data_IF_743244591068
#
_entry.id   IF_743244591068
#
_cell.length_a   1.000
_cell.length_b   1.000
_cell.length_c   1.000
_cell.angle_alpha   90.00
_cell.angle_beta   90.00
_cell.angle_gamma   90.00
#
_symmetry.space_group_name_H-M   'P 1'
#
loop_
_entity.id
_entity.type
_entity.pdbx_description
1 polymer ?
#
# COMPACT_ATOMS: atom_id res chain seq x y z
N UNK A 1 -24.30 -24.94 10.37
CA UNK A 1 -23.62 -23.77 10.20
C UNK A 1 -22.75 -23.35 11.60
N UNK A 2 -22.61 -23.62 12.23
CA UNK A 2 -21.62 -23.43 13.54
C UNK A 2 -20.05 -24.47 12.88
N UNK A 3 -20.29 -24.90 12.27
CA UNK A 3 -19.00 -26.03 11.88
C UNK A 3 -18.17 -24.97 11.00
N UNK A 4 -18.59 -24.65 9.82
CA UNK A 4 -18.40 -23.60 8.45
C UNK A 4 -18.16 -22.50 9.26
N UNK A 5 -18.89 -21.55 10.33
CA UNK A 5 -18.63 -20.34 10.99
C UNK A 5 -17.54 -20.63 11.58
N UNK A 6 -16.97 -21.89 12.57
CA UNK A 6 -15.77 -21.76 13.36
C UNK A 6 -14.39 -22.51 12.56
N UNK A 7 -14.47 -22.83 11.50
CA UNK A 7 -14.00 -23.02 10.29
C UNK A 7 -13.22 -21.76 9.69
N UNK A 8 -14.60 -20.39 9.53
CA UNK A 8 -14.11 -19.28 8.74
C UNK A 8 -13.19 -18.78 10.11
N UNK A 9 -13.61 -18.26 10.95
CA UNK A 9 -12.96 -17.61 12.20
C UNK A 9 -11.70 -18.26 12.51
N UNK A 10 -11.95 -19.54 12.91
CA UNK A 10 -10.22 -20.42 12.68
C UNK A 10 -9.23 -19.68 11.13
N UNK A 11 -9.39 -19.39 10.28
CA UNK A 11 -8.56 -19.25 8.82
C UNK A 11 -8.48 -17.64 9.36
N UNK A 12 -9.29 -16.95 9.50
CA UNK A 12 -9.38 -15.56 9.74
C UNK A 12 -7.47 -15.19 10.77
N UNK A 13 -8.07 -15.62 12.25
CA UNK A 13 -6.89 -15.68 13.03
C UNK A 13 -5.38 -16.30 12.58
N UNK A 14 -5.92 -17.78 11.34
CA UNK A 14 -4.18 -18.25 10.86
C UNK A 14 -3.96 -16.73 9.87
N UNK A 15 -5.14 -16.17 9.12
CA UNK A 15 -4.29 -15.44 8.30
C UNK A 15 -4.21 -14.10 9.05
N UNK A 16 -4.22 -13.63 10.32
CA UNK A 16 -4.19 -12.74 11.20
C UNK A 16 -2.76 -13.08 11.34
N UNK A 17 -2.27 -14.36 11.88
CA UNK A 17 -0.84 -14.34 12.32
C UNK A 17 0.09 -14.39 11.45
N UNK A 18 -0.28 -14.46 10.00
CA UNK A 18 0.39 -14.54 8.67
C UNK A 18 0.70 -13.04 8.54
N UNK A 19 0.31 -11.90 8.73
CA UNK A 19 0.13 -10.32 8.85
C UNK A 19 0.70 -10.32 9.52
N UNK A 20 1.17 -10.54 11.28
CA UNK A 20 1.27 -10.16 11.71
C UNK A 20 3.23 -10.42 11.37
N UNK A 21 3.17 -11.83 11.74
CA UNK A 21 4.81 -12.32 10.64
C UNK A 21 5.30 -11.19 9.50
N UNK A 22 4.15 -11.14 9.24
CA UNK A 22 4.71 -9.94 7.60
C UNK A 22 5.49 -9.17 7.99
N UNK A 23 4.22 -8.09 8.74
CA UNK A 23 4.67 -6.85 9.25
C UNK A 23 5.90 -6.89 10.24
N UNK A 24 6.41 -7.62 10.79
CA UNK A 24 7.86 -7.95 11.66
C UNK A 24 9.27 -8.30 10.74
N UNK A 25 8.55 -8.92 9.36
CA UNK A 25 9.57 -9.14 8.49
C UNK A 25 9.98 -7.54 7.97
N UNK A 26 9.02 -7.09 7.75
CA UNK A 26 9.07 -5.99 6.91
C UNK A 26 10.03 -4.80 7.66
N UNK A 27 9.94 -4.54 9.19
CA UNK A 27 10.73 -3.87 9.97
C UNK A 27 11.97 -4.29 10.09
N UNK A 28 11.99 -5.48 10.17
CA UNK A 28 13.54 -5.99 10.32
C UNK A 28 14.37 -6.46 9.49
N UNK A 29 13.91 -6.08 8.22
CA UNK A 29 14.32 -6.32 6.99
C UNK A 29 13.79 -5.80 5.86
N UNK A 30 13.52 -3.89 5.92
CA UNK A 30 12.93 -3.62 4.72
C UNK A 30 13.86 -3.38 3.09
N UNK A 31 14.63 -3.47 3.31
CA UNK A 31 15.25 -3.75 1.82
C UNK A 31 15.22 -5.17 1.30
N UNK A 32 15.21 -6.30 2.21
CA UNK A 32 14.92 -7.17 1.22
C UNK A 32 13.39 -7.76 1.20
N UNK A 33 12.51 -6.99 2.10
CA UNK A 33 11.04 -6.90 1.70
C UNK A 33 10.28 -6.16 0.49
N UNK A 34 11.42 -5.09 0.31
CA UNK A 34 11.28 -4.20 -0.74
C UNK A 34 11.06 -4.70 -2.24
N UNK A 35 12.67 -5.71 -2.18
CA UNK A 35 13.06 -6.51 -3.58
C UNK A 35 11.72 -7.42 -3.67
N UNK A 36 11.55 -8.25 -2.62
CA UNK A 36 10.28 -9.43 -2.75
C UNK A 36 9.24 -8.92 -3.15
N UNK A 37 8.61 -7.81 -3.11
CA UNK A 37 7.38 -6.89 -3.32
C UNK A 37 7.79 -6.64 -4.90
N UNK A 38 9.10 -5.80 -5.09
CA UNK A 38 9.23 -5.75 -6.30
C UNK A 38 9.32 -6.91 -7.35
N UNK A 39 9.46 -7.91 -7.18
CA UNK A 39 9.68 -9.02 -8.07
C UNK A 39 8.06 -9.46 -7.68
N UNK A 40 7.64 -9.41 -6.90
CA UNK A 40 5.83 -9.76 -6.90
C UNK A 40 5.23 -9.28 -8.05
N UNK A 41 5.43 -7.81 -8.25
CA UNK A 41 5.10 -6.79 -8.88
C UNK A 41 5.70 -7.30 -10.50
N UNK A 42 6.97 -7.15 -10.35
CA UNK A 42 7.46 -7.95 -11.60
C UNK A 42 6.45 -9.07 -12.57
N UNK A 43 6.89 -9.77 -11.71
CA UNK A 43 5.75 -11.24 -12.09
C UNK A 43 4.62 -10.76 -12.32
N UNK A 44 3.62 -10.42 -11.62
CA UNK A 44 2.55 -9.86 -12.04
C UNK A 44 2.47 -9.37 -13.27
N UNK A 45 3.43 -7.94 -13.57
CA UNK A 45 2.74 -7.17 -14.43
C UNK A 45 3.34 -8.69 -15.47
N UNK A 46 4.36 -9.28 -15.61
CA UNK A 46 4.62 -10.19 -17.02
C UNK A 46 3.36 -11.18 -17.06
N UNK A 47 3.14 -11.83 -16.16
CA UNK A 47 1.95 -12.66 -16.10
C UNK A 47 0.43 -12.02 -17.01
N UNK A 48 0.43 -10.56 -16.11
CA UNK A 48 -0.87 -9.89 -16.89
C UNK A 48 -0.57 -9.22 -18.02
N UNK A 49 0.44 -8.83 -18.40
CA UNK A 49 0.80 -8.73 -20.06
C UNK A 49 0.81 -9.66 -21.18
N UNK A 50 1.30 -10.62 -20.72
CA UNK A 50 0.98 -12.01 -21.66
C UNK A 50 -0.40 -12.37 -21.35
N UNK A 51 -1.82 -12.51 -20.39
CA UNK A 51 -3.03 -12.00 -20.58
C UNK A 51 -3.13 -11.43 -21.59
N UNK A 52 -3.33 -10.33 -21.77
CA UNK A 52 -3.46 -8.97 -22.70
C UNK A 52 -3.50 -9.63 -23.92
N UNK A 53 -2.11 -10.17 -24.08
CA UNK A 53 -1.39 -10.12 -25.33
C UNK A 53 -2.17 -11.34 -26.29
N UNK A 54 -2.23 -12.11 -25.37
CA UNK A 54 -3.16 -13.56 -26.08
C UNK A 54 -4.70 -13.27 -26.03
N UNK A 55 -4.98 -12.78 -25.24
CA UNK A 55 -6.40 -12.33 -25.15
C UNK A 55 -6.88 -11.64 -26.23
N UNK A 56 -6.19 -10.20 -26.28
CA UNK A 56 -6.42 -9.79 -27.43
C UNK A 56 -6.21 -9.52 -28.41
N UNK A 57 -5.16 -10.11 -28.61
CA UNK A 57 -3.67 -10.12 -29.55
C UNK A 57 -4.18 -10.39 -31.12
N UNK A 58 -5.15 -11.10 -31.45
CA UNK A 58 -6.29 -11.53 -32.67
C UNK A 58 -7.52 -10.80 -32.93
N UNK A 59 -7.95 -9.57 -31.74
CA UNK A 59 -8.79 -9.04 -32.28
C UNK A 59 -8.62 -7.17 -32.48
N UNK A 60 -8.67 -7.30 -33.75
CA UNK A 60 -8.44 -6.01 -34.29
C UNK A 60 -9.33 -4.37 -33.38
N UNK A 61 -10.51 -4.58 -32.93
CA UNK A 61 -11.09 -3.91 -32.43
C UNK A 61 -10.54 -3.67 -30.73
N UNK A 62 -9.56 -4.03 -30.73
CA UNK A 62 -9.21 -4.22 -29.24
C UNK A 62 -7.65 -4.12 -29.30
N UNK A 63 -6.48 -3.44 -30.13
CA UNK A 63 -5.54 -2.96 -30.75
C UNK A 63 -4.90 -2.15 -29.25
N UNK A 64 -5.50 -1.42 -28.74
CA UNK A 64 -5.10 -0.87 -27.66
C UNK A 64 -4.31 -1.52 -26.37
N UNK A 65 -5.41 -2.56 -25.81
CA UNK A 65 -5.38 -3.57 -24.86
C UNK A 65 -3.60 -4.36 -25.00
N UNK A 66 -3.62 -4.87 -26.46
CA UNK A 66 -2.51 -5.87 -26.42
C UNK A 66 -1.55 -4.70 -26.91
N UNK A 67 -0.79 -3.15 -27.14
CA UNK A 67 -0.60 -2.34 -27.17
C UNK A 67 0.02 -1.96 -25.11
N UNK A 68 -1.01 -2.44 -24.47
CA UNK A 68 -0.71 -2.14 -23.47
C UNK A 68 -0.12 -3.32 -22.65
N UNK A 69 -0.68 -4.70 -23.32
CA UNK A 69 -0.47 -5.62 -22.29
C UNK A 69 1.27 -5.92 -23.25
N UNK A 70 2.08 -5.45 -23.94
CA UNK A 70 2.89 -5.57 -24.35
C UNK A 70 4.02 -4.33 -23.45
N UNK A 71 3.67 -3.43 -23.20
CA UNK A 71 4.10 -2.39 -22.36
C UNK A 71 4.50 -2.84 -21.00
N UNK A 72 3.45 -3.70 -20.71
CA UNK A 72 3.30 -3.90 -19.12
C UNK A 72 4.26 -5.20 -18.74
N UNK A 73 4.55 -6.36 -20.23
CA UNK A 73 5.18 -7.50 -20.37
C UNK A 73 6.54 -6.78 -20.15
N UNK A 74 7.21 -5.98 -21.09
CA UNK A 74 8.66 -5.33 -21.36
C UNK A 74 8.81 -4.72 -19.70
N UNK A 75 8.08 -3.99 -19.02
CA UNK A 75 8.07 -2.95 -17.73
C UNK A 75 8.66 -4.09 -16.61
N UNK A 76 7.51 -5.40 -16.74
CA UNK A 76 7.77 -6.54 -15.91
C UNK A 76 8.87 -7.49 -15.88
N UNK A 77 9.85 -7.47 -17.22
CA UNK A 77 10.98 -7.86 -17.52
C UNK A 77 12.22 -7.02 -17.09
N UNK A 78 11.88 -5.52 -17.06
CA UNK A 78 12.80 -4.44 -16.63
C UNK A 78 13.03 -4.29 -15.00
N UNK A 79 12.05 -4.67 -14.36
CA UNK A 79 11.49 -4.73 -13.25
C UNK A 79 12.26 -6.53 -12.30
N UNK A 80 12.18 -6.97 -13.15
CA UNK A 80 12.56 -8.55 -12.98
C UNK A 80 14.26 -8.74 -13.00
N UNK A 81 14.60 -7.97 -14.08
CA UNK A 81 16.50 -8.00 -13.86
C UNK A 81 16.57 -6.83 -13.23
N UNK A 82 15.94 -5.54 -12.75
CA UNK A 82 16.87 -4.70 -11.72
C UNK A 82 15.41 -3.92 -11.07
N UNK A 83 15.04 -4.95 -9.98
CA UNK A 83 14.13 -4.91 -8.71
C UNK A 83 14.50 -3.53 -7.71
N UNK A 84 16.06 -2.88 -8.11
CA UNK A 84 16.25 -1.59 -7.20
C UNK A 84 15.78 -0.29 -7.72
N UNK A 85 15.02 -0.73 -9.10
CA UNK A 85 14.32 0.92 -9.97
C UNK A 85 13.59 0.81 -9.33
N UNK A 86 12.59 0.62 -8.63
CA UNK A 86 11.17 0.47 -7.79
C UNK A 86 11.02 1.26 -6.27
N UNK A 87 12.63 0.53 -5.81
CA UNK A 87 13.24 1.40 -4.50
C UNK A 87 13.38 2.65 -5.17
N UNK A 88 14.12 2.95 -6.30
CA UNK A 88 14.35 4.46 -6.23
C UNK A 88 13.58 5.43 -6.95
N UNK A 89 12.34 4.95 -8.16
CA UNK A 89 11.92 5.77 -8.65
C UNK A 89 10.55 5.80 -7.95
N UNK A 90 10.20 5.41 -6.78
CA UNK A 90 8.57 5.80 -6.03
C UNK A 90 8.89 6.71 -5.47
N UNK A 91 10.20 6.96 -4.40
CA UNK A 91 10.49 8.10 -3.82
C UNK A 91 10.18 9.48 -4.61
N UNK A 92 10.71 9.47 -5.87
CA UNK A 92 10.31 10.58 -6.38
C UNK A 92 9.54 11.07 -6.88
N UNK A 93 8.91 10.02 -7.00
CA UNK A 93 7.00 10.15 -7.73
C UNK A 93 6.39 10.96 -6.62
N UNK A 94 6.83 9.50 -5.46
CA UNK A 94 5.97 10.54 -4.08
C UNK A 94 6.25 12.19 -4.00
N UNK A 95 7.66 12.06 -3.97
CA UNK A 95 8.06 13.17 -3.29
C UNK A 95 7.42 14.50 -3.82
N UNK A 96 7.75 14.31 -5.13
CA UNK A 96 7.22 15.30 -6.63
C UNK A 96 5.61 15.45 -6.05
N UNK A 97 4.88 14.59 -5.86
CA UNK A 97 3.55 14.64 -5.88
C UNK A 97 3.30 15.44 -4.55
N UNK A 98 4.33 15.43 -3.12
CA UNK A 98 3.74 15.78 -1.77
C UNK A 98 3.78 17.23 -2.48
N UNK A 99 5.54 17.45 -2.85
CA UNK A 99 5.86 19.03 -3.45
C UNK A 99 4.40 19.58 -3.76
N UNK A 100 3.88 19.47 -5.28
CA UNK A 100 2.59 19.46 -5.88
C UNK A 100 1.86 20.05 -4.93
N UNK A 101 1.43 18.92 -3.92
CA UNK A 101 0.28 19.25 -3.33
C UNK A 101 0.42 20.12 -2.43
N UNK A 102 1.57 20.17 -1.28
CA UNK A 102 1.98 21.16 -0.35
C UNK A 102 1.98 22.86 -1.24
N UNK A 103 2.40 22.93 -2.25
CA UNK A 103 2.44 24.11 -2.92
C UNK A 103 0.71 24.92 -2.66
N UNK A 104 -0.39 23.81 -3.66
CA UNK A 104 -1.47 24.16 -3.41
C UNK A 104 -2.04 23.61 -2.24
N UNK A 105 -2.07 23.71 -1.13
CA UNK A 105 -2.48 23.86 0.35
C UNK A 105 -1.89 24.91 0.59
N UNK A 106 -0.72 25.47 0.61
CA UNK A 106 -0.01 26.52 0.93
C UNK A 106 -0.61 27.56 0.41
N UNK A 107 -0.90 27.94 -1.27
CA UNK A 107 -1.77 28.73 -1.94
C UNK A 107 -3.27 28.89 -1.00
N UNK A 108 -4.18 27.82 -0.67
CA UNK A 108 -5.06 27.68 0.07
C UNK A 108 -4.93 28.68 1.09
N UNK A 109 -4.02 28.30 1.83
CA UNK A 109 -3.79 28.69 3.63
C UNK A 109 -3.05 30.45 3.50
N UNK A 110 -2.87 30.54 2.46
CA UNK A 110 -2.42 31.98 2.41
C UNK A 110 -3.24 32.64 2.05
N UNK A 111 -4.44 32.22 0.95
CA UNK A 111 -6.04 32.95 0.39
C UNK A 111 -6.53 33.13 2.03
N UNK A 112 -6.78 32.07 3.20
CA UNK A 112 -7.58 32.23 4.25
C UNK A 112 -6.88 33.30 4.83
N UNK A 113 -5.27 33.81 4.45
CA UNK A 113 -4.83 34.66 5.53
C UNK A 113 -5.76 36.00 4.90
N UNK A 114 -5.53 35.86 3.83
CA UNK A 114 -6.08 37.52 2.96
C UNK A 114 -7.49 37.74 3.26
N UNK A 115 -8.61 36.66 3.52
CA UNK A 115 -9.92 36.95 3.63
C UNK A 115 -10.16 37.21 5.39
N UNK A 116 -8.72 37.03 5.98
CA UNK A 116 -8.85 37.63 7.31
C UNK A 116 -9.43 36.36 8.54
N UNK A 117 -9.50 34.79 7.91
CA UNK A 117 -10.14 33.76 8.46
C UNK A 117 -9.18 33.51 9.35
N UNK A 118 -9.53 33.18 10.57
CA UNK A 118 -9.02 32.49 11.83
C UNK A 118 -8.68 31.08 11.37
N UNK A 119 -6.92 30.92 12.00
CA UNK A 119 -6.53 29.78 11.94
C UNK A 119 -5.93 29.57 10.81
N UNK A 120 -5.31 29.86 9.53
CA UNK A 120 -4.38 30.18 8.53
C UNK A 120 -3.28 29.94 9.11
N UNK A 121 -2.72 30.04 9.64
CA UNK A 121 -1.38 29.66 10.05
C UNK A 121 -0.49 28.03 10.50
N UNK A 122 -2.13 27.49 11.07
CA UNK A 122 -1.49 26.08 11.21
C UNK A 122 -1.54 25.82 9.54
N UNK A 123 -2.37 25.66 9.13
CA UNK A 123 -2.20 24.92 7.63
C UNK A 123 -0.94 25.48 6.64
N UNK A 124 -0.69 26.49 6.94
CA UNK A 124 0.65 27.31 6.32
C UNK A 124 1.65 26.70 6.87
N UNK A 125 1.91 26.52 8.35
CA UNK A 125 3.19 25.52 8.85
C UNK A 125 3.69 24.05 8.27
N UNK A 126 1.96 23.35 8.38
CA UNK A 126 1.85 22.36 7.62
C UNK A 126 2.50 21.84 6.48
N UNK A 127 2.13 22.71 5.66
CA UNK A 127 2.35 22.78 4.19
C UNK A 127 3.87 22.95 3.59
N UNK A 128 4.08 24.05 4.69
CA UNK A 128 5.70 24.53 4.87
C UNK A 128 6.49 22.72 5.12
N UNK A 129 6.32 22.68 6.07
CA UNK A 129 6.87 21.17 6.50
C UNK A 129 6.54 20.16 5.66
N UNK A 130 5.32 20.02 5.06
CA UNK A 130 5.16 18.87 4.05
C UNK A 130 5.81 19.24 2.27
N UNK A 131 6.75 20.21 1.88
CA UNK A 131 7.25 20.54 1.02
C UNK A 131 8.72 20.15 1.46
N UNK A 132 8.94 20.59 2.90
CA UNK A 132 10.47 20.03 3.20
C UNK A 132 11.02 18.28 3.67
N UNK A 133 9.30 17.89 3.92
CA UNK A 133 9.46 16.59 3.51
C UNK A 133 9.43 15.68 2.53
N UNK A 134 8.98 16.47 1.13
CA UNK A 134 8.90 16.29 -0.18
C UNK A 134 10.45 15.98 -0.84
N UNK A 135 10.89 17.42 -0.16
CA UNK A 135 12.31 17.34 -0.95
C UNK A 135 13.32 16.31 0.15
N UNK A 136 13.28 16.25 1.10
CA UNK A 136 14.03 14.90 2.03
C UNK A 136 13.86 13.41 1.24
N UNK A 137 12.39 13.01 0.75
CA UNK A 137 11.90 12.27 0.41
C UNK A 137 13.28 11.76 -1.12
N UNK A 138 13.00 13.03 -1.84
CA UNK A 138 13.94 13.49 -3.22
C UNK A 138 15.13 12.85 -2.54
N UNK A 139 16.01 13.86 -2.09
CA UNK A 139 17.19 13.73 -1.16
C UNK A 139 17.85 12.54 -1.50
N UNK A 140 16.53 11.83 -0.28
CA UNK A 140 17.03 10.85 0.13
C UNK A 140 15.93 9.53 0.05
N UNK A 141 16.31 8.75 -1.61
CA UNK A 141 15.16 8.13 -1.88
C UNK A 141 15.40 6.49 -1.18
N UNK A 142 16.57 6.19 -0.80
CA UNK A 142 16.67 4.79 -0.25
C UNK A 142 16.34 4.74 1.41
N UNK A 143 16.50 5.71 1.87
CA UNK A 143 16.39 6.03 3.39
C UNK A 143 14.86 6.36 3.57
N UNK A 144 14.12 6.90 2.42
CA UNK A 144 12.88 7.20 2.68
C UNK A 144 12.11 5.80 2.13
N UNK A 145 12.39 4.98 1.47
CA UNK A 145 11.45 3.72 1.11
C UNK A 145 11.40 3.16 1.91
N UNK A 146 13.43 2.97 2.72
CA UNK A 146 13.16 2.03 4.22
C UNK A 146 12.31 2.50 5.41
N UNK A 147 12.32 3.59 5.74
CA UNK A 147 11.54 4.39 6.49
C UNK A 147 9.74 4.00 6.10
N UNK A 148 9.26 4.17 4.86
CA UNK A 148 8.39 3.62 4.47
C UNK A 148 7.81 2.28 4.99
N UNK A 149 8.38 1.42 4.65
CA UNK A 149 8.63 -0.13 4.70
C UNK A 149 8.11 -0.19 6.13
N UNK A 150 8.95 0.08 7.05
CA UNK A 150 8.87 0.13 8.03
C UNK A 150 7.67 0.38 8.86
N UNK A 151 7.44 1.61 8.52
CA UNK A 151 5.96 2.19 9.26
C UNK A 151 4.96 1.78 8.43
N UNK A 152 4.87 0.61 7.10
CA UNK A 152 3.96 -0.25 6.69
C UNK A 152 3.65 -1.33 7.51
N UNK A 153 5.13 -2.12 7.89
CA UNK A 153 4.92 -2.58 8.61
C UNK A 153 4.60 -2.48 10.53
N UNK A 154 4.21 -1.71 10.62
CA UNK A 154 3.82 -1.37 12.15
C UNK A 154 2.64 -1.05 12.08
N UNK A 155 1.76 -0.37 10.80
CA UNK A 155 0.37 -0.52 10.52
C UNK A 155 0.07 -2.32 9.66
N UNK A 156 1.05 -2.75 9.46
CA UNK A 156 0.22 -4.29 9.40
C UNK A 156 0.10 -4.96 10.99
N UNK A 157 1.17 -4.62 11.34
CA UNK A 157 0.93 -5.35 13.21
C UNK A 157 -0.36 -5.18 13.80
N UNK A 158 -0.14 -3.85 13.67
CA UNK A 158 -1.43 -3.02 14.57
C UNK A 158 -2.85 -3.65 13.55
N UNK A 159 -2.77 -3.29 12.31
CA UNK A 159 -4.01 -4.48 11.64
C UNK A 159 -4.47 -6.29 11.90
N UNK A 160 -3.09 -6.54 12.28
CA UNK A 160 -3.27 -8.05 12.39
C UNK A 160 -3.50 -7.78 13.31
N UNK A 161 -3.13 -7.28 15.14
CA UNK A 161 -3.89 -7.50 16.01
C UNK A 161 -5.23 -7.27 16.11
N UNK A 162 -5.79 -5.97 15.39
CA UNK A 162 -7.02 -5.84 16.02
C UNK A 162 -7.89 -7.00 14.78
N UNK A 163 -7.66 -8.07 14.04
CA UNK A 163 -8.04 -8.74 13.09
C UNK A 163 -8.53 -9.82 13.95
N UNK A 164 -7.29 -10.38 15.00
CA UNK A 164 -6.97 -11.80 15.77
C UNK A 164 -8.08 -10.77 16.83
N UNK A 165 -8.11 -9.90 17.23
CA UNK A 165 -8.82 -9.58 18.49
C UNK A 165 -10.23 -9.75 17.81
N UNK A 166 -10.86 -9.05 17.30
CA UNK A 166 -11.93 -8.80 16.40
C UNK A 166 -12.73 -10.58 16.17
N UNK A 167 -11.24 -11.66 15.67
CA UNK A 167 -12.38 -12.92 15.47
C UNK A 167 -12.51 -13.64 17.00
N UNK A 168 -11.28 -13.24 17.86
CA UNK A 168 -11.43 -13.74 18.86
C UNK A 168 -13.35 -13.43 19.98
N UNK A 169 -13.45 -11.68 19.87
CA UNK A 169 -14.67 -11.35 20.58
C UNK A 169 -16.31 -12.16 19.73
N UNK A 170 -15.44 -11.78 18.11
CA UNK A 170 -17.11 -12.45 17.44
C UNK A 170 -17.46 -13.58 17.50
N UNK A 171 -16.29 -14.92 17.67
CA UNK A 171 -16.23 -16.01 17.95
C UNK A 171 -16.97 -16.36 19.64
N UNK A 172 -16.70 -15.48 20.33
CA UNK A 172 -17.29 -15.88 21.72
C UNK A 172 -18.61 -15.56 21.80
N UNK A 173 -18.85 -14.23 21.28
CA UNK A 173 -20.28 -13.25 21.01
C UNK A 173 -21.05 -14.44 20.20
N UNK A 174 -20.66 -14.76 19.40
CA UNK A 174 -21.53 -16.00 18.75
C UNK A 174 -21.80 -17.35 19.25
N UNK A 175 -21.18 -17.87 19.86
CA UNK A 175 -21.60 -18.99 20.86
C UNK A 175 -22.16 -18.98 21.96
N UNK A 176 -21.94 -17.68 22.55
CA UNK A 176 -22.90 -17.17 23.68
C UNK A 176 -24.42 -16.62 23.42
N UNK A 177 -24.71 -16.38 21.95
CA UNK A 177 -26.02 -16.15 21.57
C UNK A 177 -26.20 -17.27 21.02
N UNK A 178 -25.53 -18.59 20.47
CA UNK A 178 -26.76 -19.82 20.42
C UNK A 178 -26.58 -20.50 21.57
N UNK A 179 -25.89 -20.25 22.81
CA UNK A 179 -25.92 -21.55 24.11
C UNK A 179 -27.52 -20.70 24.36
N UNK A 180 -28.29 -19.04 24.08
CA UNK A 180 -29.15 -18.53 24.75
C UNK A 180 -30.35 -18.97 23.60
N UNK A 181 -30.41 -19.80 22.43
CA UNK A 181 -30.84 -20.52 21.87
C UNK A 181 -31.09 -21.67 21.82
N UNK A 182 -30.22 -22.45 22.30
CA UNK A 182 -30.52 -23.82 22.72
C UNK A 182 -30.92 -24.02 24.17
N UNK A 183 -31.25 -22.73 24.99
CA UNK A 183 -31.76 -23.00 26.48
C UNK A 183 -33.71 -22.64 26.03
#
# INVERSE_FOLDING_TARGET
MLKKFNKFMLITMLFSIMLCLMGIILIIYPDISLKVIALIIAVSMIVGGLFLIIDFGGRILFTNFMTIGILLFIMGVILLIQPNIVVTIIPYIVGIYIIINSIFDLQVSLGLKKYEIEGWLLPTLLSILSILCGIFIITYPQSSMTVLTSYFGIVLIIYAVSMFVNSIVFKKNVNDIVKLLED
#
